data_IF_333630980079
#
_entry.id   IF_333630980079
#
_cell.length_a   1.000
_cell.length_b   1.000
_cell.length_c   1.000
_cell.angle_alpha   90.00
_cell.angle_beta   90.00
_cell.angle_gamma   90.00
#
_symmetry.space_group_name_H-M   'P 1'
#
loop_
_entity.id
_entity.type
_entity.pdbx_description
1 polymer ?
#
# COMPACT_ATOMS: atom_id res chain seq x y z
N UNK A 1 0.84 33.34 4.08
CA UNK A 1 1.73 32.67 3.68
C UNK A 1 1.35 30.89 4.47
N UNK A 2 0.70 30.16 3.58
CA UNK A 2 0.46 28.74 4.61
C UNK A 2 1.63 27.59 4.62
N UNK A 3 1.83 27.78 5.54
CA UNK A 3 3.09 26.68 6.89
C UNK A 3 3.04 25.42 5.64
N UNK A 4 4.07 25.49 4.87
CA UNK A 4 4.55 24.14 4.21
C UNK A 4 4.76 22.90 4.84
N UNK A 5 5.09 23.40 6.11
CA UNK A 5 5.00 21.85 7.04
C UNK A 5 4.15 21.24 7.13
N UNK A 6 2.53 21.95 7.73
CA UNK A 6 1.43 21.34 7.77
C UNK A 6 1.03 20.33 6.44
N UNK A 7 1.22 21.13 5.39
CA UNK A 7 1.35 20.12 4.20
C UNK A 7 2.13 19.22 4.22
N UNK A 8 3.28 19.14 4.02
CA UNK A 8 4.45 18.17 5.15
C UNK A 8 4.08 17.13 6.02
N UNK A 9 3.18 17.12 6.67
CA UNK A 9 2.27 16.08 7.48
C UNK A 9 1.85 15.28 6.51
N UNK A 10 3.08 14.70 5.57
CA UNK A 10 2.60 13.44 5.27
C UNK A 10 1.79 12.52 6.41
N UNK A 11 0.84 11.87 6.59
CA UNK A 11 0.68 10.75 7.89
C UNK A 11 1.53 9.70 7.56
N UNK A 12 2.56 9.42 7.86
CA UNK A 12 3.35 8.10 7.86
C UNK A 12 2.40 7.18 8.90
N UNK A 13 1.95 5.80 8.29
CA UNK A 13 1.38 4.97 9.09
C UNK A 13 2.36 3.67 8.86
N UNK A 14 2.37 2.97 10.15
CA UNK A 14 3.22 1.87 10.00
C UNK A 14 1.85 0.47 9.92
N UNK A 15 3.08 -0.43 9.67
CA UNK A 15 2.28 -1.59 8.45
C UNK A 15 1.18 -1.81 9.14
N UNK A 16 0.66 -2.05 10.52
CA UNK A 16 -0.61 -2.23 11.18
C UNK A 16 -1.54 -1.36 10.70
N UNK A 17 -1.47 -0.26 10.94
CA UNK A 17 -2.17 0.66 10.57
C UNK A 17 -2.20 0.89 8.55
N UNK A 18 -1.40 0.35 8.44
CA UNK A 18 -1.85 0.51 6.73
C UNK A 18 -2.99 -0.25 6.40
N UNK A 19 -2.52 -1.87 7.09
CA UNK A 19 -3.02 -2.84 6.67
C UNK A 19 -4.70 -2.79 7.58
N UNK A 20 -4.99 -1.93 8.36
CA UNK A 20 -6.14 -1.06 8.45
C UNK A 20 -6.98 -0.18 7.43
N UNK A 21 -5.95 0.12 6.97
CA UNK A 21 -6.40 1.80 5.68
C UNK A 21 -6.80 0.50 5.15
N UNK A 22 -6.26 0.20 4.44
CA UNK A 22 -6.01 -1.01 2.87
C UNK A 22 -7.28 -2.40 3.20
N UNK A 23 -8.20 -2.52 4.19
CA UNK A 23 -8.48 -4.00 4.86
C UNK A 23 -7.99 -5.27 4.23
N UNK A 24 -6.42 -5.14 4.82
CA UNK A 24 -5.56 -6.51 4.54
C UNK A 24 -5.07 -6.83 5.68
N UNK A 25 -4.65 -7.95 5.81
CA UNK A 25 -3.66 -8.32 7.02
C UNK A 25 -2.43 -7.23 7.18
N UNK A 26 -1.77 -7.15 8.03
CA UNK A 26 -0.29 -6.67 8.18
C UNK A 26 0.83 -7.64 7.24
N UNK A 27 0.66 -8.97 7.35
CA UNK A 27 1.30 -10.11 7.14
C UNK A 27 1.19 -10.51 5.33
N UNK A 28 -0.04 -9.74 5.03
CA UNK A 28 0.14 -9.44 3.15
C UNK A 28 1.01 -8.25 3.22
N UNK A 29 1.07 -7.07 3.78
CA UNK A 29 1.75 -6.10 3.38
C UNK A 29 3.49 -6.83 3.22
N UNK A 30 3.37 -7.48 4.48
CA UNK A 30 5.42 -7.85 4.50
C UNK A 30 5.57 -8.54 3.47
N UNK A 31 4.76 -9.92 3.00
CA UNK A 31 5.21 -10.34 1.64
C UNK A 31 4.89 -8.82 0.40
N UNK A 32 4.10 -8.38 0.65
CA UNK A 32 4.05 -7.49 -0.44
C UNK A 32 5.48 -6.75 -0.51
N UNK A 33 5.92 -6.45 0.44
CA UNK A 33 7.19 -5.93 0.67
C UNK A 33 8.38 -6.71 -0.14
N UNK A 34 8.06 -8.10 0.64
CA UNK A 34 9.42 -8.84 -0.38
C UNK A 34 9.00 -9.32 -1.70
N UNK A 35 8.25 -9.05 -1.97
CA UNK A 35 8.13 -9.24 -3.71
C UNK A 35 7.76 -8.25 -4.74
N UNK A 36 8.12 -7.61 -3.99
CA UNK A 36 7.47 -5.99 -4.76
C UNK A 36 6.56 -5.56 -5.43
N UNK A 37 5.39 -5.94 -4.89
CA UNK A 37 4.32 -6.26 -5.32
C UNK A 37 2.94 -4.93 -4.68
N UNK A 38 3.92 -4.73 -3.61
CA UNK A 38 2.72 -3.67 -2.30
C UNK A 38 3.08 -2.15 -2.66
N UNK A 39 2.29 -1.37 -1.55
CA UNK A 39 2.30 0.35 -1.67
C UNK A 39 3.85 0.36 -1.41
N UNK A 40 3.75 1.33 -1.98
CA UNK A 40 5.67 2.29 -1.62
C UNK A 40 6.01 2.07 0.18
N UNK A 41 7.01 1.30 0.42
CA UNK A 41 7.22 1.77 2.17
C UNK A 41 8.24 2.22 2.15
N UNK A 42 8.20 2.92 3.11
CA UNK A 42 10.36 3.81 3.47
C UNK A 42 10.91 3.21 4.63
N UNK A 43 11.60 2.83 4.68
CA UNK A 43 12.41 1.99 5.72
C UNK A 43 13.19 3.56 6.21
N UNK A 44 12.39 3.70 7.56
CA UNK A 44 13.18 4.96 8.88
C UNK A 44 13.47 4.49 9.84
N UNK A 45 15.38 4.04 9.07
CA UNK A 45 15.96 2.98 10.41
C UNK A 45 15.41 2.14 10.45
N UNK A 46 15.03 1.73 12.05
CA UNK A 46 14.52 -0.08 12.40
C UNK A 46 13.18 0.37 12.04
N UNK A 47 12.53 1.03 11.34
CA UNK A 47 10.99 1.40 11.14
C UNK A 47 10.15 0.90 9.49
N UNK A 48 9.44 0.74 9.63
CA UNK A 48 9.03 0.42 8.26
C UNK A 48 7.87 1.47 8.27
N UNK A 49 7.43 2.20 7.27
CA UNK A 49 6.03 3.38 7.31
C UNK A 49 5.48 3.44 5.55
N UNK A 50 4.44 3.69 5.98
CA UNK A 50 3.88 3.80 4.72
C UNK A 50 3.16 5.28 4.50
N UNK A 51 3.34 5.95 3.59
CA UNK A 51 2.23 7.26 3.08
C UNK A 51 0.83 6.86 3.03
N UNK A 52 0.05 7.41 3.76
CA UNK A 52 -1.51 7.69 3.31
C UNK A 52 -1.48 7.67 1.84
N UNK A 53 -1.06 8.70 1.22
CA UNK A 53 -1.12 8.81 -0.28
C UNK A 53 -0.71 7.62 -0.87
N UNK A 54 0.53 6.74 -0.77
CA UNK A 54 1.01 6.03 -1.56
C UNK A 54 0.15 4.23 -1.36
N UNK A 55 -0.19 4.43 0.14
CA UNK A 55 -1.37 3.58 -0.07
C UNK A 55 -2.97 3.47 -0.70
N UNK A 56 -3.42 4.85 -1.22
CA UNK A 56 -4.43 5.77 -2.10
C UNK A 56 -4.48 5.38 -2.94
N UNK A 57 -3.13 5.57 -3.47
CA UNK A 57 -2.35 5.38 -5.01
C UNK A 57 -2.16 4.04 -5.20
N UNK A 58 -1.97 3.09 -4.40
CA UNK A 58 -1.46 1.99 -4.83
C UNK A 58 -2.70 1.38 -4.67
N UNK A 59 -3.89 1.64 -3.70
CA UNK A 59 -5.53 0.77 -4.24
C UNK A 59 -6.22 1.74 -5.77
N UNK A 60 -5.77 2.72 -5.29
CA UNK A 60 -6.69 2.98 -7.33
C UNK A 60 -5.73 2.71 -8.35
N UNK A 61 -4.47 2.38 -7.97
CA UNK A 61 -3.93 1.22 -9.20
C UNK A 61 -4.11 -0.04 -8.96
N UNK A 62 -4.96 -0.27 -8.28
CA UNK A 62 -5.77 -1.81 -7.84
C UNK A 62 -6.97 -1.21 -8.28
N UNK A 63 -7.63 -0.89 -8.15
CA UNK A 63 -8.88 -0.55 -8.97
C UNK A 63 -9.32 -0.97 -10.52
N UNK A 64 -10.23 -2.00 -10.66
CA UNK A 64 -10.38 -2.91 -11.37
C UNK A 64 -12.19 -2.38 -11.54
N UNK A 65 -12.72 -1.79 -12.27
CA UNK A 65 -13.78 -1.53 -13.05
C UNK A 65 -14.76 -2.77 -13.40
N UNK A 66 -14.13 -3.80 -14.06
CA UNK A 66 -14.76 -5.21 -14.35
C UNK A 66 -13.29 -6.42 -13.87
N UNK A 67 -14.37 -7.00 -13.85
CA UNK A 67 -13.40 -8.73 -13.64
C UNK A 67 -12.70 -9.53 -14.74
N UNK A 68 -12.73 -8.66 -15.59
CA UNK A 68 -12.49 -8.85 -17.29
C UNK A 68 -11.22 -8.01 -17.09
N UNK A 69 -10.87 -6.96 -16.95
CA UNK A 69 -9.80 -6.14 -17.03
C UNK A 69 -8.86 -6.91 -16.22
N UNK A 70 -7.53 -6.63 -16.86
CA UNK A 70 -5.85 -7.28 -16.83
C UNK A 70 -5.61 -6.99 -15.46
N UNK A 71 -5.94 -5.67 -14.94
CA UNK A 71 -5.51 -5.69 -13.72
C UNK A 71 -5.89 -6.23 -12.20
N UNK A 72 -7.34 -6.80 -12.86
CA UNK A 72 -8.01 -8.24 -11.93
C UNK A 72 -7.20 -9.05 -11.90
N UNK A 73 -6.75 -9.63 -13.17
CA UNK A 73 -6.24 -10.93 -12.93
C UNK A 73 -5.00 -10.73 -12.32
N UNK A 74 -4.29 -9.84 -12.54
CA UNK A 74 -3.18 -9.50 -11.83
C UNK A 74 -3.19 -8.87 -10.32
N UNK A 75 -3.98 -8.53 -9.74
CA UNK A 75 -4.48 -8.20 -8.24
C UNK A 75 -4.89 -9.54 -7.71
N UNK A 76 -5.30 -10.57 -8.50
CA UNK A 76 -5.92 -11.81 -8.09
C UNK A 76 -4.70 -12.91 -8.15
N UNK A 77 -4.43 -12.67 -8.71
CA UNK A 77 -2.51 -13.80 -9.44
C UNK A 77 -1.28 -12.99 -7.88
N UNK A 78 -1.28 -12.03 -7.81
CA UNK A 78 -0.79 -11.30 -6.52
C UNK A 78 -1.58 -11.83 -5.06
N UNK A 79 -2.42 -12.23 -5.16
CA UNK A 79 -3.18 -13.27 -4.12
C UNK A 79 -3.16 -14.22 -4.17
N UNK A 80 -3.30 -15.10 -4.86
CA UNK A 80 -2.82 -16.32 -5.11
C UNK A 80 -2.05 -16.82 -5.34
N UNK A 81 -1.49 -16.40 -5.55
CA UNK A 81 0.29 -16.47 -5.65
C UNK A 81 1.36 -17.50 -4.74
N UNK A 82 0.79 -17.33 -3.54
CA UNK A 82 1.40 -17.66 -2.18
C UNK A 82 0.68 -17.86 -1.11
N UNK A 83 -0.11 -18.93 -1.57
CA UNK A 83 -0.80 -19.65 -0.27
C UNK A 83 0.37 -20.76 -0.11
#
# INVERSE_FOLDING_TARGET
>A
MLDRSAQLATRYVRTHEAARILGISPRTLEKYRCHGSGPTFRKLGGRVVYAIADLEAWADRAACSSTSDPRYVEARAAGHAHR
#
